data_IF_763244893100
#
_entry.id   IF_763244893100
#
_cell.length_a   1.000
_cell.length_b   1.000
_cell.length_c   1.000
_cell.angle_alpha   90.00
_cell.angle_beta   90.00
_cell.angle_gamma   90.00
#
_symmetry.space_group_name_H-M   'P 1'
#
loop_
_entity.id
_entity.type
_entity.pdbx_description
1 polymer ?
#
# COMPACT_ATOMS: atom_id res chain seq x y z
N UNK A 1 25.96 -33.93 1.43
CA UNK A 1 24.58 -33.65 0.45
C UNK A 1 23.84 -32.98 0.87
N UNK A 2 23.40 -31.95 0.43
CA UNK A 2 22.55 -30.72 1.41
C UNK A 2 21.28 -30.91 0.73
N UNK A 3 20.16 -31.45 1.48
CA UNK A 3 19.13 -31.89 1.43
C UNK A 3 18.23 -30.28 0.97
N UNK A 4 17.93 -30.08 -0.68
CA UNK A 4 16.70 -29.14 -0.76
C UNK A 4 15.36 -29.52 -0.19
N UNK A 5 15.12 -28.98 0.62
CA UNK A 5 13.65 -28.86 0.96
C UNK A 5 12.71 -28.64 -0.04
N UNK A 6 12.41 -29.29 -0.70
CA UNK A 6 11.07 -28.68 -1.85
C UNK A 6 10.25 -27.99 -1.22
N UNK A 7 10.21 -26.66 -1.44
CA UNK A 7 9.19 -25.66 -0.54
C UNK A 7 7.99 -25.78 -1.61
N UNK A 8 6.92 -26.26 -1.38
CA UNK A 8 5.42 -26.17 -1.95
C UNK A 8 5.02 -25.02 -2.38
N UNK A 9 4.99 -25.01 -3.48
CA UNK A 9 4.35 -23.60 -3.81
C UNK A 9 2.50 -23.59 -3.49
N UNK A 10 2.37 -22.82 -2.70
CA UNK A 10 0.79 -22.98 -2.45
C UNK A 10 0.10 -22.40 -3.17
N UNK A 11 -1.44 -22.93 -3.97
CA UNK A 11 -1.97 -22.09 -4.80
C UNK A 11 -3.09 -22.04 -3.69
N UNK A 12 -3.54 -21.73 -1.97
CA UNK A 12 -4.31 -21.38 -1.27
C UNK A 12 -5.17 -20.07 -1.85
N UNK A 13 -6.00 -19.99 -2.57
CA UNK A 13 -7.03 -19.27 -3.35
C UNK A 13 -8.44 -19.22 -2.19
N UNK A 14 -9.08 -17.85 -1.83
CA UNK A 14 -10.58 -17.98 -1.38
C UNK A 14 -10.99 -18.25 -2.28
N UNK A 15 -12.22 -19.01 -2.17
CA UNK A 15 -13.15 -19.79 -3.27
C UNK A 15 -14.06 -18.51 -3.41
N UNK A 16 -14.11 -17.23 -2.85
CA UNK A 16 -15.08 -16.60 -3.20
C UNK A 16 -14.64 -14.95 -3.36
N UNK A 17 -13.44 -14.35 -3.24
CA UNK A 17 -12.88 -13.81 -3.82
C UNK A 17 -11.37 -13.95 -4.26
N UNK A 18 -11.04 -15.33 -4.76
CA UNK A 18 -9.82 -15.43 -5.15
C UNK A 18 -8.79 -14.94 -4.61
N UNK A 19 -8.36 -14.06 -3.68
CA UNK A 19 -7.49 -14.12 -2.95
C UNK A 19 -6.37 -14.93 -2.49
N UNK A 20 -5.04 -14.66 -2.05
CA UNK A 20 -4.28 -15.66 -1.51
C UNK A 20 -4.84 -15.96 -0.08
N UNK A 21 -4.35 -16.88 0.54
CA UNK A 21 -5.08 -17.31 1.84
C UNK A 21 -3.54 -17.28 2.52
N UNK A 22 -3.34 -16.18 3.05
CA UNK A 22 -1.59 -16.13 3.88
C UNK A 22 -2.30 -16.33 5.57
N UNK A 23 -3.10 -16.18 5.95
CA UNK A 23 -3.13 -15.52 7.15
C UNK A 23 -4.35 -16.66 7.62
N UNK A 24 -3.83 -17.85 7.64
CA UNK A 24 -5.40 -18.95 7.70
C UNK A 24 -6.51 -19.25 6.83
N UNK A 25 -6.96 -20.36 7.35
CA UNK A 25 -7.99 -20.84 5.75
C UNK A 25 -9.22 -20.84 6.69
N UNK A 26 -10.76 -20.79 6.27
CA UNK A 26 -11.64 -20.88 7.00
C UNK A 26 -12.79 -21.77 5.94
N UNK A 27 -14.09 -22.44 6.74
CA UNK A 27 -14.54 -23.04 6.27
C UNK A 27 -16.23 -23.16 6.52
N UNK A 28 -17.22 -22.79 6.07
CA UNK A 28 -18.30 -23.32 6.23
C UNK A 28 -18.71 -24.57 6.68
N UNK A 29 -19.30 -25.05 8.20
CA UNK A 29 -19.63 -26.60 8.97
C UNK A 29 -20.96 -26.58 8.30
N UNK A 30 -21.75 -27.11 7.17
CA UNK A 30 -22.57 -28.10 6.97
C UNK A 30 -22.12 -28.89 6.11
N UNK A 31 -22.08 -30.37 6.66
CA UNK A 31 -21.86 -31.56 6.24
C UNK A 31 -23.11 -31.97 5.22
N UNK A 32 -24.35 -31.29 5.05
CA UNK A 32 -25.39 -31.31 4.93
C UNK A 32 -25.90 -30.38 3.69
N UNK A 33 -24.99 -29.11 4.04
CA UNK A 33 -25.87 -27.90 2.51
C UNK A 33 -25.12 -28.46 1.69
N UNK A 34 -26.13 -28.17 0.62
CA UNK A 34 -25.56 -28.60 -0.91
C UNK A 34 -25.76 -27.24 -1.91
N UNK A 35 -25.44 -26.22 -0.66
CA UNK A 35 -24.73 -24.80 -1.33
C UNK A 35 -23.36 -24.75 -1.37
N UNK A 36 -22.95 -24.48 -2.77
CA UNK A 36 -21.61 -24.60 -3.52
C UNK A 36 -20.58 -23.50 -2.83
N UNK A 37 -21.16 -22.87 -2.14
CA UNK A 37 -20.35 -21.90 -1.20
C UNK A 37 -19.74 -22.46 -0.03
N UNK A 38 -20.24 -23.58 0.66
CA UNK A 38 -19.96 -23.98 2.06
C UNK A 38 -18.88 -25.06 1.64
N UNK A 39 -18.37 -25.44 0.62
CA UNK A 39 -17.41 -26.20 0.30
C UNK A 39 -16.01 -25.52 -0.11
N UNK A 40 -15.94 -24.85 0.16
CA UNK A 40 -14.77 -23.70 -0.07
C UNK A 40 -13.99 -23.48 1.22
N UNK A 41 -12.84 -23.02 0.90
CA UNK A 41 -11.95 -22.31 1.70
C UNK A 41 -12.20 -20.91 1.72
N UNK A 42 -12.18 -20.35 2.58
CA UNK A 42 -12.65 -18.69 2.36
C UNK A 42 -11.16 -18.14 3.34
N UNK A 43 -10.76 -16.98 2.91
CA UNK A 43 -10.08 -15.64 3.23
C UNK A 43 -10.83 -15.24 4.98
N UNK A 44 -10.30 -14.62 5.89
CA UNK A 44 -10.62 -13.66 6.54
C UNK A 44 -12.22 -13.08 6.57
N UNK A 45 -11.87 -12.12 5.53
CA UNK A 45 -12.55 -11.52 5.38
C UNK A 45 -13.82 -12.22 4.73
N UNK A 46 -13.63 -12.57 3.69
CA UNK A 46 -15.24 -13.49 3.51
C UNK A 46 -16.00 -14.17 4.12
N UNK A 47 -14.94 -14.84 4.98
CA UNK A 47 -15.67 -15.85 6.49
C UNK A 47 -16.33 -14.73 7.34
N UNK A 48 -15.46 -13.88 7.51
CA UNK A 48 -16.40 -12.53 8.63
C UNK A 48 -18.03 -12.47 7.96
N UNK A 49 -17.95 -12.13 6.31
CA UNK A 49 -18.99 -11.70 5.68
C UNK A 49 -19.96 -12.63 5.78
N UNK A 50 -19.07 -14.13 5.52
CA UNK A 50 -20.68 -15.21 5.23
C UNK A 50 -21.06 -14.80 6.44
N UNK A 51 -21.05 -14.92 8.18
CA UNK A 51 -20.69 -15.43 9.15
C UNK A 51 -21.69 -13.95 9.68
N UNK A 52 -21.98 -13.02 9.27
CA UNK A 52 -22.56 -11.66 9.36
C UNK A 52 -24.16 -11.75 8.64
N UNK A 53 -23.75 -11.81 7.16
CA UNK A 53 -24.99 -12.25 6.29
C UNK A 53 -25.39 -13.45 6.28
N UNK A 54 -24.95 -14.19 6.17
CA UNK A 54 -25.75 -15.63 5.97
C UNK A 54 -26.03 -16.52 7.01
N UNK A 55 -25.27 -16.13 8.61
CA UNK A 55 -25.39 -16.53 9.64
C UNK A 55 -24.91 -17.68 9.66
N UNK A 56 -24.08 -18.39 8.76
CA UNK A 56 -23.52 -19.92 8.33
C UNK A 56 -22.17 -19.66 9.43
N UNK A 57 -22.21 -20.87 10.33
CA UNK A 57 -21.04 -21.49 11.28
C UNK A 57 -19.60 -21.50 10.30
N UNK A 58 -18.72 -20.71 10.78
CA UNK A 58 -17.60 -20.34 10.03
C UNK A 58 -16.81 -20.79 11.06
N UNK A 59 -15.38 -22.24 10.47
CA UNK A 59 -14.81 -22.43 11.20
C UNK A 59 -12.58 -22.00 10.70
N UNK A 60 -12.22 -21.78 11.66
CA UNK A 60 -10.91 -21.95 11.08
C UNK A 60 -10.18 -23.49 10.94
N UNK A 61 -9.77 -23.40 9.43
CA UNK A 61 -9.41 -24.83 9.22
C UNK A 61 -7.80 -25.36 9.79
N UNK A 62 -7.87 -25.51 10.94
CA UNK A 62 -6.06 -25.18 11.99
C UNK A 62 -5.17 -26.55 11.39
N UNK A 63 -6.05 -27.68 10.52
CA UNK A 63 -5.06 -28.43 10.16
C UNK A 63 -4.38 -27.52 8.87
N UNK A 64 -4.80 -26.78 8.31
CA UNK A 64 -4.18 -25.82 6.97
C UNK A 64 -3.08 -25.01 7.63
N UNK A 65 -2.99 -24.70 8.84
CA UNK A 65 -2.26 -23.84 9.52
C UNK A 65 -0.63 -23.54 9.71
N UNK A 66 -0.29 -24.46 9.72
CA UNK A 66 1.04 -25.25 9.42
C UNK A 66 1.61 -25.52 7.88
N UNK A 67 0.76 -25.58 6.97
CA UNK A 67 1.29 -25.43 5.67
C UNK A 67 1.04 -24.53 5.98
N UNK A 68 -0.09 -23.34 5.97
CA UNK A 68 -0.22 -21.68 5.07
C UNK A 68 1.19 -21.36 5.73
N UNK A 69 1.35 -21.45 6.91
CA UNK A 69 2.55 -20.42 7.80
C UNK A 69 3.74 -20.84 7.54
N UNK A 70 4.18 -22.28 6.82
CA UNK A 70 6.18 -22.54 6.06
C UNK A 70 5.51 -22.42 4.77
N UNK A 71 4.21 -22.09 4.35
CA UNK A 71 4.08 -22.13 2.59
C UNK A 71 4.83 -21.17 2.08
N UNK A 72 4.97 -21.16 0.78
CA UNK A 72 5.81 -19.89 -0.33
C UNK A 72 4.77 -19.58 -1.43
N UNK A 73 3.83 -18.33 -1.45
CA UNK A 73 2.94 -18.20 -2.23
C UNK A 73 3.36 -17.17 -3.11
N UNK A 74 3.07 -17.15 -4.68
CA UNK A 74 3.26 -16.51 -5.86
C UNK A 74 2.21 -14.96 -5.52
N UNK A 75 3.04 -13.98 -5.84
CA UNK A 75 2.47 -12.46 -6.03
C UNK A 75 1.79 -12.82 -6.80
N UNK A 76 0.37 -12.63 -6.68
CA UNK A 76 -0.46 -12.30 -7.34
C UNK A 76 -0.69 -11.23 -8.05
N UNK A 77 0.06 -10.02 -8.43
CA UNK A 77 0.10 -8.93 -9.32
C UNK A 77 0.97 -9.28 -10.60
N UNK A 78 0.14 -8.92 -11.51
CA UNK A 78 0.92 -9.45 -12.78
C UNK A 78 1.91 -8.33 -12.94
N UNK A 79 2.65 -9.44 -13.83
CA UNK A 79 4.89 -9.05 -14.04
C UNK A 79 5.21 -9.36 -12.55
N UNK A 80 4.68 -9.32 -10.97
CA UNK A 80 5.29 -9.39 -10.09
C UNK A 80 6.74 -11.20 -9.88
N UNK A 81 5.68 -12.09 -10.06
CA UNK A 81 6.01 -13.66 -10.31
C UNK A 81 6.74 -13.88 -9.40
N UNK A 82 7.10 -13.34 -7.74
CA UNK A 82 7.77 -13.41 -6.56
C UNK A 82 7.54 -14.49 -6.26
N UNK A 83 8.09 -15.73 -6.04
CA UNK A 83 7.74 -16.74 -4.61
C UNK A 83 7.83 -15.66 -3.21
N UNK A 84 7.28 -15.65 -2.36
CA UNK A 84 7.01 -15.25 -0.99
C UNK A 84 6.48 -15.90 0.14
N UNK A 85 7.50 -16.03 0.87
CA UNK A 85 7.73 -17.04 2.38
C UNK A 85 6.28 -16.47 2.99
N UNK A 86 5.40 -17.45 3.37
CA UNK A 86 4.08 -16.83 4.30
C UNK A 86 4.15 -15.70 5.41
N UNK A 87 5.37 -15.68 6.12
CA UNK A 87 5.30 -14.78 6.82
C UNK A 87 5.31 -13.09 6.29
N UNK A 88 6.00 -13.24 4.70
CA UNK A 88 6.22 -11.82 4.00
C UNK A 88 5.58 -11.42 3.39
N UNK A 89 4.32 -12.62 3.18
CA UNK A 89 3.22 -12.02 1.63
C UNK A 89 2.03 -11.43 2.07
N UNK A 90 1.68 -10.99 3.05
CA UNK A 90 1.02 -9.51 3.20
C UNK A 90 2.02 -8.20 3.04
N UNK A 91 3.11 -8.12 3.61
CA UNK A 91 3.91 -7.03 3.64
C UNK A 91 4.63 -6.92 1.96
N UNK A 92 4.87 -8.43 1.92
CA UNK A 92 4.85 -8.45 -0.22
C UNK A 92 3.81 -7.16 -0.90
N UNK A 93 2.69 -8.06 -0.58
CA UNK A 93 1.08 -7.54 -0.83
C UNK A 93 1.21 -5.86 -0.90
N UNK A 94 1.70 -5.45 0.13
CA UNK A 94 1.91 -4.07 0.91
C UNK A 94 2.65 -2.73 -0.06
N UNK A 95 3.86 -3.48 -0.36
CA UNK A 95 4.68 -2.87 -0.99
C UNK A 95 4.85 -3.21 -2.29
N UNK A 96 4.56 -4.28 -3.38
CA UNK A 96 4.87 -4.57 -4.45
C UNK A 96 4.76 -3.64 -5.44
N UNK A 97 5.78 -3.62 -6.43
CA UNK A 97 5.84 -2.37 -7.43
C UNK A 97 4.51 -2.76 -8.55
N UNK A 98 4.38 -3.64 -8.32
CA UNK A 98 3.50 -3.83 -9.97
C UNK A 98 1.96 -4.27 -9.35
N UNK A 99 1.68 -3.95 -8.05
CA UNK A 99 0.44 -3.87 -7.76
C UNK A 99 0.39 -2.22 -8.40
N UNK A 100 -1.24 -2.11 -8.61
CA UNK A 100 -2.06 -0.67 -9.52
C UNK A 100 -2.50 -0.12 -8.01
N UNK A 101 -2.32 1.13 -8.12
CA UNK A 101 -3.41 2.11 -7.70
C UNK A 101 -4.16 2.73 -7.99
N UNK A 102 -5.22 2.82 -7.08
CA UNK A 102 -6.11 4.05 -7.58
C UNK A 102 -5.75 5.56 -7.86
N UNK A 103 -6.28 6.04 -8.71
CA UNK A 103 -6.60 7.53 -8.76
C UNK A 103 -7.27 8.29 -7.81
N UNK A 104 -6.78 9.38 -6.43
CA UNK A 104 -7.46 10.11 -5.47
C UNK A 104 -8.34 10.51 -6.24
N UNK A 105 -8.51 11.01 -7.52
CA UNK A 105 -9.68 11.76 -8.28
C UNK A 105 -10.98 10.76 -8.62
N UNK A 106 -10.30 10.07 -9.72
CA UNK A 106 -11.22 9.23 -10.48
C UNK A 106 -11.36 7.95 -10.04
N UNK A 107 -10.50 7.61 -9.05
CA UNK A 107 -11.15 5.76 -8.83
C UNK A 107 -10.49 4.72 -10.01
N UNK A 108 -10.29 5.25 -10.60
CA UNK A 108 -9.55 4.17 -11.83
C UNK A 108 -7.59 3.53 -11.81
N UNK A 109 -7.77 2.67 -11.95
CA UNK A 109 -6.49 1.99 -11.48
C UNK A 109 -5.47 2.19 -12.28
N UNK A 110 -4.22 2.73 -12.09
CA UNK A 110 -3.24 2.60 -12.65
C UNK A 110 -2.06 1.56 -12.41
N UNK A 111 -0.84 1.27 -13.03
CA UNK A 111 0.50 0.82 -12.41
C UNK A 111 1.13 2.63 -12.26
N UNK A 112 2.46 2.47 -11.34
CA UNK A 112 2.95 3.69 -10.22
C UNK A 112 3.10 4.44 -11.75
N UNK A 113 3.94 4.23 -13.19
CA UNK A 113 4.25 5.36 -13.66
C UNK A 113 3.13 5.80 -14.84
N UNK A 114 1.95 5.06 -15.03
CA UNK A 114 0.76 5.51 -15.66
C UNK A 114 -0.06 6.50 -14.91
N UNK A 115 0.03 6.19 -13.39
CA UNK A 115 -0.85 6.94 -12.40
C UNK A 115 0.12 8.27 -12.37
N UNK A 116 1.36 8.25 -12.02
CA UNK A 116 2.13 9.67 -11.95
C UNK A 116 1.67 10.49 -13.13
N UNK A 117 1.65 9.81 -14.82
CA UNK A 117 1.79 10.29 -15.96
C UNK A 117 0.22 11.11 -16.08
N UNK A 118 -0.67 10.57 -15.46
CA UNK A 118 -2.21 10.58 -15.42
C UNK A 118 -2.32 12.01 -14.37
N UNK A 119 -1.77 12.00 -13.23
CA UNK A 119 -2.12 13.05 -12.19
C UNK A 119 -1.33 14.49 -12.61
N UNK A 120 -0.14 14.11 -13.63
CA UNK A 120 0.66 15.40 -14.36
C UNK A 120 -0.45 16.02 -15.38
N UNK A 121 -0.78 15.20 -16.27
CA UNK A 121 -1.10 15.41 -17.50
C UNK A 121 -2.78 15.83 -17.51
N UNK A 122 -3.45 15.16 -17.04
CA UNK A 122 -5.20 15.09 -16.88
C UNK A 122 -5.66 15.82 -15.48
N UNK A 123 -4.97 16.14 -14.90
CA UNK A 123 -5.56 17.19 -13.27
C UNK A 123 -4.21 17.68 -12.87
N UNK A 124 -2.83 18.32 -14.01
CA UNK A 124 -2.05 19.16 -13.57
C UNK A 124 -1.68 19.61 -11.99
N UNK A 125 -1.33 18.42 -11.40
CA UNK A 125 -0.38 18.16 -10.25
C UNK A 125 0.77 18.99 -10.90
N UNK A 126 0.97 19.93 -9.48
CA UNK A 126 2.35 20.26 -9.80
C UNK A 126 4.11 19.27 -9.90
N UNK A 127 5.13 19.31 -10.32
CA UNK A 127 5.66 18.65 -10.24
C UNK A 127 7.03 19.01 -9.44
N UNK A 128 7.72 18.85 -8.69
CA UNK A 128 9.15 18.71 -7.68
C UNK A 128 10.05 17.67 -7.94
N UNK A 129 11.19 17.88 -7.83
CA UNK A 129 12.07 17.26 -8.09
C UNK A 129 13.03 16.97 -6.58
N UNK A 130 12.69 16.04 -5.50
CA UNK A 130 13.57 15.81 -4.09
C UNK A 130 14.99 15.28 -4.09
N UNK A 131 15.58 16.08 -3.35
CA UNK A 131 16.70 15.61 -2.94
C UNK A 131 16.83 15.13 -1.43
N UNK A 132 17.60 13.97 -1.22
CA UNK A 132 17.78 13.27 -0.07
C UNK A 132 18.21 13.92 0.87
N UNK A 133 17.77 14.08 2.50
CA UNK A 133 18.66 14.50 3.60
C UNK A 133 18.31 15.60 3.50
N UNK A 134 18.07 16.65 2.19
CA UNK A 134 18.05 17.85 3.11
C UNK A 134 16.38 18.27 3.03
N UNK A 135 16.02 19.26 3.92
CA UNK A 135 14.80 19.78 4.19
C UNK A 135 14.53 20.90 3.03
N UNK A 136 13.84 20.19 2.39
CA UNK A 136 12.70 21.01 0.94
C UNK A 136 12.10 22.19 1.44
N UNK A 137 12.54 23.05 1.97
CA UNK A 137 11.81 24.67 2.51
C UNK A 137 11.18 25.73 1.58
N UNK A 138 11.48 24.96 0.27
CA UNK A 138 11.08 25.92 -1.00
C UNK A 138 9.47 25.48 -1.46
N UNK A 139 8.96 24.28 -0.64
CA UNK A 139 7.69 23.62 -1.53
C UNK A 139 6.80 23.97 -0.70
N UNK A 140 5.47 24.68 -1.35
CA UNK A 140 4.17 25.39 -0.83
C UNK A 140 3.24 24.36 -0.74
N UNK A 141 3.33 23.15 -0.57
CA UNK A 141 1.87 22.11 -1.00
C UNK A 141 0.67 22.99 -0.26
N UNK A 142 0.58 24.09 0.25
CA UNK A 142 -0.77 24.68 0.97
C UNK A 142 -1.42 25.34 -0.77
N UNK A 143 -0.32 26.00 -1.55
CA UNK A 143 -0.76 27.05 -2.61
C UNK A 143 -1.11 25.98 -3.76
N UNK A 144 -0.13 25.00 -3.84
CA UNK A 144 -0.73 23.87 -5.14
C UNK A 144 -1.35 23.36 -5.16
N UNK A 145 -1.99 22.78 -3.86
CA UNK A 145 -3.09 21.89 -3.27
C UNK A 145 -2.44 20.52 -3.35
N UNK A 146 -1.69 19.90 -4.88
CA UNK A 146 -1.31 19.09 -5.52
C UNK A 146 -0.20 19.11 -6.10
N UNK A 147 0.38 17.69 -5.66
CA UNK A 147 1.76 18.21 -5.62
C UNK A 147 2.33 16.23 -6.26
N UNK A 148 2.78 16.21 -6.88
CA UNK A 148 4.02 14.95 -7.48
C UNK A 148 5.43 15.69 -6.90
N UNK A 149 6.14 14.73 -5.86
CA UNK A 149 7.38 14.64 -5.32
C UNK A 149 7.78 13.31 -6.04
N UNK A 150 9.22 14.21 -7.22
CA UNK A 150 9.87 13.10 -7.43
C UNK A 150 11.05 12.62 -6.54
N UNK A 151 11.89 11.10 -5.89
CA UNK A 151 12.80 11.61 -5.38
C UNK A 151 14.55 11.07 -6.34
N UNK A 152 15.43 10.42 -6.03
CA UNK A 152 15.97 9.62 -6.75
C UNK A 152 15.78 8.00 -7.07
N UNK A 153 14.89 7.42 -6.03
CA UNK A 153 14.90 6.32 -5.92
C UNK A 153 12.91 6.14 -5.96
N UNK A 154 12.55 7.10 -5.86
CA UNK A 154 10.82 6.85 -5.37
C UNK A 154 9.68 8.16 -5.84
N UNK A 155 8.39 8.01 -6.12
CA UNK A 155 7.84 9.20 -6.59
C UNK A 155 6.70 9.02 -4.90
N UNK A 156 6.07 10.37 -4.91
CA UNK A 156 5.65 10.38 -3.58
C UNK A 156 4.18 11.51 -4.58
N UNK A 157 3.10 11.03 -3.62
CA UNK A 157 1.90 12.38 -4.27
C UNK A 157 1.42 12.66 -2.86
N UNK A 158 1.35 13.81 -2.65
CA UNK A 158 0.99 14.57 -1.89
C UNK A 158 -0.26 15.65 -2.73
N UNK A 159 -1.26 15.61 -1.71
CA UNK A 159 -2.69 16.21 -2.12
C UNK A 159 -3.92 16.87 -0.53
N UNK A 160 -4.29 17.60 -1.04
CA UNK A 160 -5.18 18.64 0.44
C UNK A 160 -6.41 18.58 -0.36
N UNK A 161 -7.32 17.60 0.31
CA UNK A 161 -8.99 17.33 0.32
C UNK A 161 -10.03 17.82 1.51
N UNK A 162 -10.56 18.50 1.23
CA UNK A 162 -11.30 19.56 2.46
C UNK A 162 -9.93 20.10 3.53
N UNK A 163 -10.55 19.97 4.43
CA UNK A 163 -9.06 20.18 5.78
C UNK A 163 -8.22 19.23 5.98
N UNK A 164 -8.04 18.21 5.16
CA UNK A 164 -6.95 17.00 5.18
C UNK A 164 -5.86 16.86 3.98
N UNK A 165 -4.78 17.00 4.74
CA UNK A 165 -3.25 16.36 3.95
C UNK A 165 -3.36 14.60 3.42
N UNK A 166 -3.54 14.21 2.50
CA UNK A 166 -2.96 12.77 2.25
C UNK A 166 -2.07 12.60 1.16
N UNK A 167 -1.26 11.28 1.26
CA UNK A 167 -0.32 10.67 0.68
C UNK A 167 -0.39 9.56 0.09
N UNK A 168 -0.16 9.70 -1.38
CA UNK A 168 0.71 8.13 -1.85
C UNK A 168 1.65 7.75 -1.89
N UNK A 169 2.46 6.74 -2.03
CA UNK A 169 3.40 6.36 -2.70
C UNK A 169 3.39 5.29 -3.58
N UNK A 170 4.18 6.26 -4.28
CA UNK A 170 4.03 5.16 -5.94
C UNK A 170 5.22 3.82 -5.98
N UNK A 171 6.05 3.69 -5.01
CA UNK A 171 6.79 2.99 -5.41
C UNK A 171 8.04 3.40 -5.97
N UNK A 172 9.12 2.46 -6.78
CA UNK A 172 10.49 2.97 -7.36
C UNK A 172 10.07 3.59 -8.66
N UNK A 173 10.71 4.92 -8.38
CA UNK A 173 11.20 5.77 -9.90
C UNK A 173 11.59 5.27 -11.43
N UNK A 174 11.11 5.68 -12.17
CA UNK A 174 11.83 4.70 -13.74
C UNK A 174 13.43 5.43 -13.48
N UNK A 175 13.71 6.01 -12.87
CA UNK A 175 15.28 6.24 -13.00
C UNK A 175 15.72 4.90 -12.35
N UNK A 176 15.73 4.06 -11.10
CA UNK A 176 16.43 2.99 -10.97
C UNK A 176 15.99 1.92 -12.09
N UNK A 177 14.57 1.83 -12.93
CA UNK A 177 14.20 0.54 -13.38
C UNK A 177 15.33 -0.08 -14.55
N UNK A 178 16.66 0.80 -15.10
CA UNK A 178 17.49 0.09 -15.82
C UNK A 178 18.73 -1.11 -15.21
N UNK A 179 18.72 -1.15 -14.08
CA UNK A 179 20.29 -1.74 -13.50
C UNK A 179 19.56 -2.85 -12.19
N UNK A 180 18.81 -2.50 -10.93
CA UNK A 180 18.39 -3.11 -10.21
C UNK A 180 17.04 -4.11 -10.21
N UNK A 181 17.12 -5.36 -10.06
CA UNK A 181 16.30 -6.16 -9.51
C UNK A 181 15.29 -5.66 -8.34
N UNK A 182 14.23 -5.91 -8.33
CA UNK A 182 12.84 -5.29 -7.74
C UNK A 182 13.23 -6.09 -6.63
N UNK A 183 14.56 -5.73 -5.83
CA UNK A 183 14.54 -6.14 -4.29
C UNK A 183 13.09 -5.14 -3.50
N UNK A 184 12.80 -5.80 -3.14
CA UNK A 184 12.05 -5.03 -1.66
C UNK A 184 12.59 -3.81 -0.75
N UNK A 185 13.41 -2.68 -1.45
CA UNK A 185 13.57 -1.82 -0.79
C UNK A 185 12.18 -1.07 0.34
N UNK A 186 12.41 -1.01 1.56
CA UNK A 186 11.15 0.18 2.41
C UNK A 186 11.56 0.81 1.89
N UNK A 187 10.00 1.52 2.33
CA UNK A 187 10.06 3.00 2.04
C UNK A 187 10.81 3.92 2.58
N UNK A 188 11.45 5.02 1.85
CA UNK A 188 12.38 5.99 2.45
C UNK A 188 11.70 6.22 3.66
N UNK A 189 12.13 6.71 4.84
CA UNK A 189 11.59 7.53 5.72
C UNK A 189 11.21 9.19 6.05
N UNK A 190 10.28 8.82 5.54
CA UNK A 190 9.50 10.43 5.14
C UNK A 190 9.06 11.44 6.81
N UNK A 191 9.48 12.30 7.14
CA UNK A 191 9.63 13.30 8.48
C UNK A 191 8.84 14.40 7.63
N UNK A 192 7.74 14.73 7.89
CA UNK A 192 6.43 16.22 7.77
C UNK A 192 7.20 17.14 8.84
N UNK A 193 7.73 18.32 7.71
CA UNK A 193 7.14 19.54 8.65
C UNK A 193 6.70 20.45 8.37
N UNK A 194 5.71 21.17 9.28
CA UNK A 194 5.15 21.77 8.46
C UNK A 194 5.15 23.10 9.72
N UNK A 195 5.47 24.23 9.00
CA UNK A 195 5.47 25.67 9.49
C UNK A 195 4.53 26.63 9.09
N UNK A 196 3.69 27.11 10.08
CA UNK A 196 2.79 28.28 9.29
C UNK A 196 3.45 29.35 8.71
N UNK A 197 2.98 30.10 7.84
CA UNK A 197 3.26 30.97 7.14
C UNK A 197 3.54 31.97 7.80
N UNK A 198 2.62 32.51 8.94
CA UNK A 198 2.98 33.52 9.92
C UNK A 198 3.51 33.48 10.95
N UNK A 199 3.86 32.07 10.95
CA UNK A 199 5.09 31.63 11.99
C UNK A 199 6.51 31.17 11.83
N UNK A 200 7.76 31.95 12.69
CA UNK A 200 8.37 31.46 12.11
C UNK A 200 9.15 30.03 12.59
N UNK A 201 8.37 29.30 13.50
CA UNK A 201 8.23 28.43 13.91
C UNK A 201 8.30 27.07 13.52
N UNK A 202 8.79 25.86 13.05
CA UNK A 202 8.71 24.49 12.19
C UNK A 202 8.25 23.87 13.00
N UNK A 203 7.24 23.24 12.54
CA UNK A 203 6.54 22.51 14.14
C UNK A 203 6.72 21.03 13.18
N UNK A 204 7.60 20.13 14.04
CA UNK A 204 7.13 18.32 13.42
C UNK A 204 5.74 18.46 13.92
N UNK A 205 5.61 17.58 12.75
CA UNK A 205 4.21 16.90 12.13
C UNK A 205 4.31 15.39 12.44
N UNK A 206 5.23 14.97 12.45
CA UNK A 206 5.74 13.17 12.64
C UNK A 206 6.75 12.77 11.89
N UNK A 207 7.07 11.88 11.90
CA UNK A 207 7.32 10.53 11.35
C UNK A 207 6.70 9.42 10.43
N UNK A 208 6.33 9.34 9.36
CA UNK A 208 5.23 8.47 9.51
C UNK A 208 5.75 7.21 8.60
N UNK A 209 6.65 6.49 8.64
CA UNK A 209 7.42 5.45 8.11
C UNK A 209 7.74 4.11 9.24
N UNK A 210 7.86 4.09 9.99
CA UNK A 210 7.55 2.74 10.94
C UNK A 210 6.13 2.93 11.58
N UNK A 211 5.63 1.70 10.94
CA UNK A 211 6.00 0.64 10.31
C UNK A 211 5.83 1.05 8.72
N UNK A 212 6.35 0.29 7.58
CA UNK A 212 6.26 0.93 5.88
C UNK A 212 5.09 1.15 5.48
N UNK A 213 4.65 2.58 4.84
CA UNK A 213 3.63 3.12 4.41
C UNK A 213 3.18 1.92 3.33
N UNK A 214 1.97 1.36 3.40
CA UNK A 214 1.55 0.63 2.74
C UNK A 214 0.92 0.78 1.37
N UNK A 215 1.40 0.46 0.53
CA UNK A 215 0.99 0.86 -0.81
C UNK A 215 -0.42 0.06 -0.94
N UNK A 216 -0.87 -0.43 0.24
CA UNK A 216 -2.50 -1.09 0.29
C UNK A 216 -3.31 -0.19 0.43
N UNK A 217 -3.36 0.74 1.65
CA UNK A 217 -4.29 2.38 1.17
C UNK A 217 -3.40 3.22 -0.25
N UNK A 218 -4.38 3.12 -0.74
CA UNK A 218 -4.35 3.79 -2.46
C UNK A 218 -4.31 5.42 -1.41
N UNK A 219 -4.53 5.75 -0.51
CA UNK A 219 -4.51 7.12 0.10
C UNK A 219 -4.34 7.11 1.64
N UNK A 220 -3.00 7.41 2.27
CA UNK A 220 -2.66 7.95 3.57
C UNK A 220 -3.21 9.20 3.94
N UNK A 221 -4.05 9.41 4.91
CA UNK A 221 -4.39 10.47 5.66
C UNK A 221 -3.04 10.76 6.49
N UNK A 222 -2.09 11.91 6.52
CA UNK A 222 -1.31 12.32 7.27
C UNK A 222 -1.45 13.51 8.69
N UNK A 223 -2.53 14.32 7.71
CA UNK A 223 -2.58 15.48 8.78
C UNK A 223 -3.93 16.17 8.79
N UNK A 224 -4.71 16.23 9.49
CA UNK A 224 -6.11 17.32 9.35
C UNK A 224 -5.82 18.29 9.91
N UNK A 225 -6.18 19.49 9.38
CA UNK A 225 -6.23 21.31 9.71
C UNK A 225 -7.56 21.24 10.27
N UNK A 226 -7.96 20.69 10.94
CA UNK A 226 -9.21 21.39 11.14
C UNK A 226 -9.11 22.43 12.52
N UNK A 227 -7.86 22.85 12.75
CA UNK A 227 -7.81 24.32 13.69
C UNK A 227 -6.82 25.30 12.75
N UNK A 228 -6.54 24.77 11.64
CA UNK A 228 -5.69 25.59 10.75
C UNK A 228 -6.01 25.83 9.49
N UNK A 229 -6.67 26.78 8.88
CA UNK A 229 -6.79 27.78 7.71
C UNK A 229 -6.05 26.84 6.58
N UNK A 230 -6.28 26.72 5.78
CA UNK A 230 -5.65 25.86 4.68
C UNK A 230 -4.57 26.76 4.09
N UNK A 231 -4.67 28.21 4.06
CA UNK A 231 -4.35 28.98 2.96
C UNK A 231 -2.87 29.59 4.16
N UNK A 232 -2.43 29.27 5.19
CA UNK A 232 -1.16 29.61 5.75
C UNK A 232 -0.56 28.74 6.78
N UNK A 233 -0.32 27.23 5.83
CA UNK A 233 0.85 27.53 6.06
C UNK A 233 1.95 26.83 5.09
N UNK A 234 3.11 26.14 5.19
CA UNK A 234 4.07 25.64 4.18
C UNK A 234 4.33 24.01 4.52
N UNK A 235 4.46 22.91 3.69
CA UNK A 235 4.49 21.97 4.27
C UNK A 235 6.18 21.67 3.58
N UNK A 236 7.48 21.24 4.79
CA UNK A 236 8.51 20.90 4.27
C UNK A 236 8.55 19.61 4.45
N UNK A 237 8.76 19.16 3.06
CA UNK A 237 9.50 16.97 3.62
C UNK A 237 10.38 16.88 3.31
N UNK A 238 11.15 16.47 4.56
CA UNK A 238 12.25 15.96 4.57
C UNK A 238 12.13 14.20 4.25
N UNK A 239 13.07 13.86 3.39
CA UNK A 239 13.22 12.33 3.43
C UNK A 239 14.29 12.01 3.64
N UNK A 240 14.54 10.85 4.26
CA UNK A 240 15.79 10.45 4.93
C UNK A 240 16.68 9.19 3.96
#
# INVERSE_FOLDING_TARGET
MSGGHAVAKLYFNCGQCGATISDGAFSCDKIFSMEKSCQRLLCCTCAQFYENHFKHDIYRACNLDNIISTGTFVCTFKGCAQDIPAPQYNDHQRICPYKRLACPICNQRFDSMSLKSHLLRQYQFNHYQLNYGYLNTALNISNDKRCVFSGTEEDFIFFIAGATLYFVWLGASAAASSQASASSSAPANIRLMASLVTAQTLQDCGLYTDPPLPRCTDVVRLISFRHITAENFKISVLID
#
